data_IF_350964609295
#
_entry.id   IF_350964609295
#
_cell.length_a   1.000
_cell.length_b   1.000
_cell.length_c   1.000
_cell.angle_alpha   90.00
_cell.angle_beta   90.00
_cell.angle_gamma   90.00
#
_symmetry.space_group_name_H-M   'P 1'
#
loop_
_entity.id
_entity.type
_entity.pdbx_description
1 polymer ?
#
# COMPACT_ATOMS: atom_id res chain seq x y z
N UNK A 1 -44.36 8.66 1.76
CA UNK A 1 -42.60 9.45 1.04
C UNK A 1 -42.04 10.06 2.37
N UNK A 2 -42.90 11.00 3.29
CA UNK A 2 -42.73 11.70 4.31
C UNK A 2 -41.38 11.23 4.86
N UNK A 3 -41.39 9.88 5.56
CA UNK A 3 -41.15 9.41 6.53
C UNK A 3 -39.27 8.60 6.23
N UNK A 4 -39.26 8.70 4.73
CA UNK A 4 -38.07 8.11 4.64
C UNK A 4 -36.56 9.03 4.91
N UNK A 5 -35.95 8.83 5.01
CA UNK A 5 -34.31 9.44 6.17
C UNK A 5 -33.74 9.37 4.87
N UNK A 6 -33.16 9.86 3.98
CA UNK A 6 -32.44 10.27 2.89
C UNK A 6 -30.94 10.55 3.37
N UNK A 7 -30.54 10.45 4.63
CA UNK A 7 -29.18 11.17 5.12
C UNK A 7 -28.66 9.26 5.70
N UNK A 8 -29.19 8.43 5.56
CA UNK A 8 -29.27 7.43 6.52
C UNK A 8 -28.98 6.06 5.43
N UNK A 9 -28.06 5.13 4.93
CA UNK A 9 -28.13 4.21 3.99
C UNK A 9 -29.49 3.27 3.98
N UNK A 10 -30.17 2.86 5.18
CA UNK A 10 -31.54 2.23 5.53
C UNK A 10 -32.50 2.77 5.16
N UNK A 11 -32.76 4.37 5.39
CA UNK A 11 -33.75 5.24 5.53
C UNK A 11 -35.10 5.06 5.21
N UNK A 12 -34.77 3.97 4.22
CA UNK A 12 -36.15 3.42 3.36
C UNK A 12 -36.83 2.82 4.43
N UNK A 13 -35.91 2.28 5.76
CA UNK A 13 -37.02 1.38 6.09
C UNK A 13 -36.93 1.61 7.96
N UNK A 14 -37.86 1.04 8.60
CA UNK A 14 -37.94 1.11 9.92
C UNK A 14 -38.19 -0.21 10.75
N UNK A 15 -37.13 -0.11 12.03
CA UNK A 15 -37.69 -1.18 12.86
C UNK A 15 -38.08 -1.04 13.91
N UNK A 16 -39.11 -1.79 14.20
CA UNK A 16 -40.14 -1.18 15.30
C UNK A 16 -39.15 -2.62 16.60
N UNK A 17 -38.99 -1.82 17.72
CA UNK A 17 -38.46 -2.53 18.75
C UNK A 17 -39.72 -2.75 19.56
N UNK A 18 -39.99 -3.54 20.15
CA UNK A 18 -40.90 -4.36 21.39
C UNK A 18 -39.69 -4.53 22.63
N UNK A 19 -38.77 -4.83 22.58
CA UNK A 19 -37.82 -5.02 23.71
C UNK A 19 -36.39 -4.72 23.07
N UNK A 20 -35.62 -4.19 24.61
CA UNK A 20 -34.41 -3.71 24.41
C UNK A 20 -33.82 -4.54 25.57
N UNK A 21 -32.78 -5.49 25.35
CA UNK A 21 -31.91 -6.25 26.31
C UNK A 21 -30.28 -5.84 25.60
N UNK A 22 -29.65 -5.21 26.85
CA UNK A 22 -28.11 -4.42 26.98
C UNK A 22 -27.14 -5.85 27.09
N UNK A 23 -26.67 -6.07 26.20
CA UNK A 23 -25.85 -7.58 26.35
C UNK A 23 -24.76 -6.53 27.01
N UNK A 24 -24.11 -5.92 26.44
CA UNK A 24 -23.03 -5.26 27.41
C UNK A 24 -23.04 -4.07 27.72
N UNK A 25 -22.48 -3.02 28.54
CA UNK A 25 -22.36 -1.66 28.69
C UNK A 25 -21.05 -1.22 27.84
N UNK A 26 -20.87 -0.29 27.34
CA UNK A 26 -19.44 0.68 27.05
C UNK A 26 -18.86 1.93 28.15
N UNK A 27 -17.68 2.23 27.92
CA UNK A 27 -17.65 3.33 28.06
C UNK A 27 -17.64 4.56 27.06
N UNK A 28 -17.61 5.76 27.27
CA UNK A 28 -17.85 6.46 26.30
C UNK A 28 -16.93 6.24 25.24
N UNK A 29 -16.65 6.50 23.91
CA UNK A 29 -15.98 6.50 23.23
C UNK A 29 -14.91 7.96 23.28
N UNK A 30 -13.22 7.98 22.96
CA UNK A 30 -12.58 8.74 23.19
C UNK A 30 -12.22 9.68 21.96
N UNK A 31 -13.07 8.78 21.26
CA UNK A 31 -13.10 9.69 19.34
C UNK A 31 -14.25 10.15 19.48
N UNK A 32 -15.05 11.34 19.07
CA UNK A 32 -16.02 12.08 18.41
C UNK A 32 -15.78 11.63 17.22
N UNK A 33 -17.58 10.85 17.11
CA UNK A 33 -17.66 10.81 15.38
C UNK A 33 -18.16 11.45 14.38
N UNK A 34 -18.55 12.64 15.27
CA UNK A 34 -19.14 14.08 14.59
C UNK A 34 -18.29 15.50 14.22
N UNK A 35 -17.39 15.25 15.31
CA UNK A 35 -16.39 16.21 14.93
C UNK A 35 -15.20 15.74 14.79
N UNK A 36 -13.64 17.18 14.79
CA UNK A 36 -12.49 16.51 14.40
C UNK A 36 -11.73 16.54 15.58
N UNK A 37 -11.04 15.35 15.21
CA UNK A 37 -10.25 14.73 16.16
C UNK A 37 -8.75 14.94 15.78
N UNK A 38 -7.89 15.39 17.18
CA UNK A 38 -6.68 15.50 16.89
C UNK A 38 -6.05 14.40 15.92
N UNK A 39 -5.09 14.62 15.08
CA UNK A 39 -4.03 13.39 14.92
C UNK A 39 -2.96 12.89 15.77
N UNK A 40 -2.95 12.97 17.14
CA UNK A 40 -2.91 11.99 18.12
C UNK A 40 -3.73 11.54 18.55
N UNK A 41 -4.95 11.87 18.67
CA UNK A 41 -6.08 11.07 19.21
C UNK A 41 -6.41 10.27 18.19
N UNK A 42 -6.26 10.12 16.95
CA UNK A 42 -6.99 9.46 15.78
C UNK A 42 -5.67 8.22 16.19
N UNK A 43 -4.50 8.66 16.39
CA UNK A 43 -3.40 7.50 16.39
C UNK A 43 -3.64 6.58 17.40
N UNK A 44 -3.49 7.33 18.43
CA UNK A 44 -3.57 6.57 19.72
C UNK A 44 -4.80 5.24 19.81
N UNK A 45 -6.15 5.88 19.60
CA UNK A 45 -7.48 5.09 19.06
C UNK A 45 -7.70 4.85 17.75
N UNK A 46 -6.43 4.04 16.97
CA UNK A 46 -6.49 4.19 15.69
C UNK A 46 -7.94 3.10 15.37
N UNK A 47 -7.22 1.66 16.12
CA UNK A 47 -8.82 0.63 15.62
C UNK A 47 -10.14 1.25 16.11
N UNK A 48 -10.36 2.85 16.32
CA UNK A 48 -11.70 3.68 16.59
C UNK A 48 -11.75 4.04 15.17
N UNK A 49 -10.87 4.92 14.78
CA UNK A 49 -10.60 6.16 13.51
C UNK A 49 -10.83 4.81 12.36
N UNK A 50 -10.68 4.02 12.23
CA UNK A 50 -11.02 3.05 10.84
C UNK A 50 -12.13 2.79 11.10
N UNK A 51 -12.89 2.63 11.84
CA UNK A 51 -14.12 2.42 11.60
C UNK A 51 -14.98 3.30 10.89
N UNK A 52 -14.53 5.13 10.91
CA UNK A 52 -15.00 6.02 10.37
C UNK A 52 -14.98 5.69 8.44
N UNK A 53 -16.25 5.94 8.19
CA UNK A 53 -16.18 5.69 7.00
C UNK A 53 -15.12 6.21 5.93
N UNK A 54 -14.51 7.16 5.55
CA UNK A 54 -13.49 7.42 4.75
C UNK A 54 -12.54 6.83 5.24
N UNK A 55 -11.87 6.65 6.67
CA UNK A 55 -10.36 5.76 6.86
C UNK A 55 -10.69 4.24 6.56
N UNK A 56 -11.90 3.78 6.48
CA UNK A 56 -11.93 2.29 6.24
C UNK A 56 -12.37 2.57 4.33
N UNK A 57 -12.55 3.27 4.19
CA UNK A 57 -12.51 3.40 2.62
C UNK A 57 -11.17 3.74 1.68
N UNK A 58 -10.19 4.17 2.56
CA UNK A 58 -8.99 4.11 2.14
C UNK A 58 -7.83 2.73 2.47
N UNK A 59 -8.50 2.03 3.26
CA UNK A 59 -7.90 0.57 3.47
C UNK A 59 -8.68 -0.39 2.28
N UNK A 60 -10.04 -0.23 1.89
CA UNK A 60 -10.48 -0.78 1.23
C UNK A 60 -10.20 -0.81 -0.08
N UNK A 61 -9.41 0.85 -0.69
CA UNK A 61 -8.66 0.95 -1.71
C UNK A 61 -7.79 0.18 -2.02
N UNK A 62 -6.78 0.28 -1.02
CA UNK A 62 -5.35 -0.08 -0.85
C UNK A 62 -5.79 -1.22 -0.86
N UNK A 63 -6.50 -2.17 -0.80
CA UNK A 63 -6.37 -3.62 -0.83
C UNK A 63 -7.36 -3.81 -2.93
N UNK A 64 -7.87 -3.38 -2.73
CA UNK A 64 -8.45 -3.24 -4.26
C UNK A 64 -7.44 -3.07 -4.96
N UNK A 65 -6.42 -2.15 -4.75
CA UNK A 65 -4.77 -1.32 -5.91
C UNK A 65 -4.04 -2.87 -5.67
N UNK A 66 -3.89 -3.49 -4.20
CA UNK A 66 -3.52 -5.24 -4.41
C UNK A 66 -3.88 -5.86 -4.83
N UNK A 67 -4.84 -6.24 -4.60
CA UNK A 67 -5.65 -7.51 -5.28
C UNK A 67 -5.79 -6.97 -7.07
N UNK A 68 -5.75 -5.71 -7.68
CA UNK A 68 -5.59 -6.00 -9.24
C UNK A 68 -4.37 -6.04 -9.55
N UNK A 69 -3.11 -4.91 -8.76
CA UNK A 69 -2.05 -5.24 -9.32
C UNK A 69 -1.46 -6.99 -9.17
N UNK A 70 -1.75 -7.82 -8.30
CA UNK A 70 -1.83 -9.58 -8.39
C UNK A 70 -1.78 -10.17 -9.33
N UNK A 71 -3.07 -9.34 -9.93
CA UNK A 71 -3.92 -10.04 -11.41
C UNK A 71 -3.14 -9.84 -12.44
N UNK A 72 -3.15 -8.53 -12.58
CA UNK A 72 -2.52 -7.51 -13.67
C UNK A 72 -1.00 -8.45 -13.92
N UNK A 73 -0.49 -8.75 -12.89
CA UNK A 73 1.37 -9.20 -12.77
C UNK A 73 1.13 -10.63 -13.43
N UNK A 74 0.39 -11.40 -12.46
CA UNK A 74 0.12 -12.58 -12.72
C UNK A 74 -0.30 -13.03 -14.47
N UNK A 75 -1.32 -12.18 -14.97
CA UNK A 75 -1.54 -12.21 -16.66
C UNK A 75 -0.74 -12.06 -17.22
N UNK A 76 0.52 -10.71 -16.53
CA UNK A 76 1.56 -10.79 -17.79
C UNK A 76 2.93 -11.93 -17.79
N UNK A 77 2.49 -12.99 -16.81
CA UNK A 77 3.63 -14.15 -16.77
C UNK A 77 4.33 -13.82 -15.55
N UNK A 78 4.69 -12.64 -14.73
CA UNK A 78 4.95 -12.25 -13.42
C UNK A 78 5.10 -13.02 -12.39
N UNK A 79 6.08 -13.88 -11.51
CA UNK A 79 6.29 -14.34 -10.87
C UNK A 79 6.06 -13.50 -8.96
N UNK A 80 5.20 -13.76 -8.13
CA UNK A 80 5.34 -12.91 -6.99
C UNK A 80 6.15 -13.83 -6.27
N UNK A 81 8.00 -13.73 -5.80
CA UNK A 81 8.05 -14.18 -5.20
C UNK A 81 8.87 -13.42 -3.96
N UNK A 82 8.53 -13.72 -2.58
CA UNK A 82 9.26 -13.24 -1.28
C UNK A 82 10.79 -13.22 -1.20
N UNK A 83 11.34 -12.02 -1.11
CA UNK A 83 12.15 -11.96 -0.40
C UNK A 83 12.65 -11.87 1.00
N UNK A 84 13.90 -11.88 1.65
CA UNK A 84 14.15 -12.04 3.16
C UNK A 84 13.82 -10.38 3.98
N UNK A 85 13.90 -10.42 4.83
CA UNK A 85 13.48 -8.89 5.24
C UNK A 85 14.84 -8.70 6.22
N UNK A 86 15.40 -10.41 6.85
CA UNK A 86 16.31 -10.11 8.17
C UNK A 86 17.50 -10.17 6.86
N UNK A 87 18.46 -9.20 6.46
CA UNK A 87 18.93 -9.19 5.29
C UNK A 87 19.93 -8.63 5.46
N UNK A 88 21.46 -8.91 5.15
CA UNK A 88 22.87 -8.05 5.35
C UNK A 88 22.79 -7.19 4.70
N UNK A 89 23.33 -5.92 5.71
CA UNK A 89 23.27 -4.15 5.03
C UNK A 89 24.05 -4.33 3.44
N UNK A 90 23.39 -3.23 2.51
CA UNK A 90 23.33 -3.25 1.31
C UNK A 90 23.26 -2.06 0.83
N UNK A 91 24.62 -1.06 0.62
CA UNK A 91 24.29 0.24 0.25
C UNK A 91 23.73 0.55 -0.83
N UNK A 92 22.30 1.06 -0.39
CA UNK A 92 21.18 1.29 -1.71
C UNK A 92 21.10 3.16 -1.55
N UNK A 93 21.90 3.82 -0.83
CA UNK A 93 21.95 4.98 -0.71
C UNK A 93 21.05 5.98 0.45
N UNK A 94 20.17 5.07 0.99
CA UNK A 94 19.41 5.41 2.72
C UNK A 94 20.79 5.20 3.73
N UNK A 95 20.40 5.09 4.62
CA UNK A 95 20.77 4.68 6.35
C UNK A 95 19.97 3.33 6.25
N UNK A 96 20.21 2.05 6.43
CA UNK A 96 19.62 0.88 7.07
C UNK A 96 19.16 1.03 8.62
N UNK A 97 17.59 0.43 8.82
CA UNK A 97 17.41 0.23 10.05
C UNK A 97 17.64 -1.14 10.37
N UNK A 98 18.81 -1.37 11.19
CA UNK A 98 19.16 -2.48 11.98
C UNK A 98 18.41 -2.87 13.17
N UNK A 99 18.74 -4.56 13.01
CA UNK A 99 17.61 -5.01 13.99
C UNK A 99 19.21 -6.22 14.60
N UNK A 100 18.98 -5.75 15.91
CA UNK A 100 20.26 -6.66 16.97
C UNK A 100 20.43 -8.23 16.42
N UNK A 101 21.52 -8.67 16.64
CA UNK A 101 21.33 -10.17 16.63
C UNK A 101 21.76 -10.80 17.92
N UNK A 102 20.31 -11.32 18.32
CA UNK A 102 19.79 -12.45 19.74
C UNK A 102 21.22 -13.42 19.39
N UNK A 103 21.69 -14.05 18.97
CA UNK A 103 22.49 -15.32 18.43
C UNK A 103 23.86 -14.74 18.56
N UNK A 104 24.49 -13.93 17.69
CA UNK A 104 25.69 -13.23 17.34
C UNK A 104 26.05 -11.60 17.66
N UNK A 105 26.26 -11.67 19.33
CA UNK A 105 26.80 -10.20 20.18
C UNK A 105 27.67 -9.22 18.94
N UNK A 106 26.88 -8.13 19.08
CA UNK A 106 27.49 -7.05 18.20
C UNK A 106 26.98 -7.24 16.82
N UNK A 107 26.54 -8.11 16.27
CA UNK A 107 26.29 -8.46 14.72
C UNK A 107 24.55 -8.13 14.86
N UNK A 108 24.20 -7.19 13.61
CA UNK A 108 23.08 -7.13 13.16
C UNK A 108 22.46 -7.64 11.79
N UNK A 109 21.60 -7.62 11.76
CA UNK A 109 20.44 -7.96 10.72
C UNK A 109 20.23 -6.62 10.04
N UNK A 110 20.31 -6.30 8.79
CA UNK A 110 19.35 -5.21 8.16
C UNK A 110 18.15 -4.94 7.51
N UNK A 111 17.20 -3.89 7.93
CA UNK A 111 16.03 -3.98 7.15
C UNK A 111 16.23 -3.68 5.49
N UNK A 112 15.59 -4.51 5.11
CA UNK A 112 15.77 -3.43 3.14
C UNK A 112 15.39 -2.49 2.80
N UNK A 113 16.52 -1.94 2.25
CA UNK A 113 15.33 -0.74 1.83
C UNK A 113 14.94 -0.69 0.08
N UNK A 114 15.21 -1.91 -0.74
CA UNK A 114 14.68 -2.66 -1.33
C UNK A 114 15.14 -4.11 -2.00
N UNK A 115 14.47 -5.01 -2.46
CA UNK A 115 14.70 -6.33 -2.60
C UNK A 115 15.47 -6.34 -4.21
N UNK A 116 16.61 -4.95 -4.11
CA UNK A 116 17.52 -5.05 -5.13
C UNK A 116 17.91 -6.25 -5.33
N UNK A 117 19.24 -6.50 -4.48
CA UNK A 117 19.72 -7.56 -4.73
C UNK A 117 19.27 -9.10 -4.46
N UNK A 118 18.20 -9.53 -4.18
CA UNK A 118 17.55 -10.81 -4.60
C UNK A 118 16.47 -10.60 -5.71
N UNK A 119 16.17 -9.79 -5.94
CA UNK A 119 15.60 -9.61 -7.84
C UNK A 119 16.58 -9.87 -8.72
N UNK A 120 18.19 -9.15 -8.75
CA UNK A 120 19.16 -9.90 -9.66
C UNK A 120 19.49 -11.27 -9.70
N UNK A 121 19.72 -11.58 -8.32
CA UNK A 121 19.97 -13.11 -8.35
C UNK A 121 18.98 -13.63 -8.93
N UNK A 122 17.22 -13.42 -8.20
CA UNK A 122 16.29 -14.01 -9.86
C UNK A 122 16.38 -14.39 -10.67
N UNK A 123 17.07 -13.15 -11.47
CA UNK A 123 17.10 -12.92 -13.21
C UNK A 123 18.48 -13.92 -13.30
N UNK A 124 19.31 -14.11 -12.32
CA UNK A 124 20.44 -15.19 -12.73
C UNK A 124 20.02 -16.31 -12.51
N UNK A 125 19.06 -16.60 -11.47
CA UNK A 125 18.42 -17.93 -11.55
C UNK A 125 17.01 -18.54 -12.09
N UNK A 126 17.12 -17.75 -13.63
CA UNK A 126 15.98 -18.04 -14.77
C UNK A 126 14.80 -17.36 -14.37
N UNK A 127 14.49 -16.38 -13.02
CA UNK A 127 12.88 -15.80 -13.09
C UNK A 127 13.11 -14.83 -13.82
N UNK A 128 12.65 -14.98 -14.96
CA UNK A 128 13.03 -13.92 -16.40
C UNK A 128 11.27 -12.74 -15.95
N UNK A 129 10.51 -12.83 -15.16
CA UNK A 129 9.44 -11.88 -14.66
C UNK A 129 9.52 -12.04 -13.03
N UNK A 130 9.28 -11.30 -12.59
CA UNK A 130 9.55 -11.07 -10.91
C UNK A 130 8.97 -9.88 -10.65
N UNK A 131 7.43 -9.98 -9.71
CA UNK A 131 7.37 -8.97 -8.94
C UNK A 131 7.07 -9.47 -7.73
N UNK A 132 7.12 -8.23 -6.73
CA UNK A 132 6.58 -8.26 -5.29
C UNK A 132 5.98 -7.20 -4.80
N UNK A 133 5.04 -7.14 -3.78
CA UNK A 133 4.31 -5.99 -3.61
C UNK A 133 4.56 -6.23 -2.15
N UNK A 134 5.87 -5.34 -1.58
CA UNK A 134 7.14 -5.81 -0.62
C UNK A 134 6.99 -4.11 0.19
N UNK A 135 7.80 -4.65 1.83
CA UNK A 135 7.53 -3.24 2.96
C UNK A 135 8.96 -3.15 2.70
N UNK A 136 9.55 -1.50 2.28
CA UNK A 136 10.77 -1.02 2.41
C UNK A 136 10.83 -0.22 3.43
N UNK A 137 12.26 -0.28 3.79
CA UNK A 137 12.64 0.76 4.99
C UNK A 137 14.07 1.58 4.87
N UNK A 138 13.80 2.76 4.78
CA UNK A 138 14.78 3.52 4.78
C UNK A 138 15.18 4.63 5.96
N UNK A 139 15.64 4.71 6.66
CA UNK A 139 16.22 6.00 7.27
C UNK A 139 16.67 7.42 6.69
N UNK A 140 15.41 8.17 6.49
CA UNK A 140 15.68 9.30 6.05
C UNK A 140 14.73 9.93 6.41
N UNK A 141 15.65 11.61 6.57
CA UNK A 141 14.27 12.51 6.81
C UNK A 141 13.19 12.66 5.92
N UNK A 142 11.93 12.63 6.88
CA UNK A 142 11.39 12.65 6.62
C UNK A 142 10.31 14.04 5.64
N UNK A 143 9.80 13.76 4.50
CA UNK A 143 9.05 14.78 3.90
C UNK A 143 7.96 14.61 3.44
N UNK A 144 7.05 15.67 2.83
CA UNK A 144 5.47 15.55 2.81
C UNK A 144 4.49 14.18 3.20
N UNK A 145 4.99 13.28 2.07
CA UNK A 145 4.75 11.55 1.91
C UNK A 145 5.76 10.53 1.57
N UNK A 146 6.65 10.63 2.50
CA UNK A 146 7.97 10.06 2.72
C UNK A 146 7.61 9.34 3.90
N UNK A 147 7.23 7.96 4.12
CA UNK A 147 7.68 7.11 5.33
C UNK A 147 8.70 6.25 5.10
N UNK A 148 9.46 6.25 6.89
CA UNK A 148 10.52 5.83 6.68
C UNK A 148 10.42 3.80 6.72
N UNK A 149 9.32 3.32 6.80
CA UNK A 149 8.04 1.70 6.04
C UNK A 149 6.88 2.79 5.07
N UNK A 150 7.47 2.37 4.17
CA UNK A 150 6.46 1.78 3.02
C UNK A 150 6.18 0.51 1.98
N UNK A 151 5.55 0.59 1.03
CA UNK A 151 5.32 -0.34 0.22
C UNK A 151 5.43 -0.05 -0.80
N UNK A 152 6.65 -0.60 -1.77
CA UNK A 152 6.43 -1.04 -2.80
C UNK A 152 5.74 -2.29 -3.90
N UNK A 153 5.73 -1.64 -5.15
CA UNK A 153 5.63 -2.82 -6.20
C UNK A 153 6.85 -2.83 -7.01
N UNK A 154 7.42 -3.80 -6.36
CA UNK A 154 8.66 -3.89 -7.16
C UNK A 154 8.83 -4.91 -7.82
N UNK A 155 9.57 -4.86 -9.05
CA UNK A 155 9.53 -5.68 -10.57
C UNK A 155 11.24 -5.33 -10.95
N UNK A 156 11.28 -6.93 -11.46
CA UNK A 156 12.26 -7.24 -12.40
C UNK A 156 12.38 -7.62 -13.59
N UNK A 157 12.83 -7.61 -14.72
CA UNK A 157 12.67 -8.33 -15.63
C UNK A 157 14.30 -8.86 -16.74
N UNK A 158 14.13 -9.93 -17.37
CA UNK A 158 15.71 -10.09 -18.08
C UNK A 158 14.67 -10.31 -19.26
N UNK A 159 15.74 -9.84 -20.70
CA UNK A 159 15.39 -10.23 -21.88
C UNK A 159 14.42 -8.85 -22.68
N UNK A 160 14.07 -7.50 -21.44
CA UNK A 160 12.93 -6.70 -22.00
C UNK A 160 13.79 -5.61 -22.15
N UNK A 161 13.45 -4.88 -23.41
CA UNK A 161 14.02 -3.39 -23.64
C UNK A 161 13.10 -2.85 -22.25
N UNK A 162 13.81 -1.65 -22.47
CA UNK A 162 13.09 -0.25 -21.95
C UNK A 162 11.78 0.10 -21.91
N UNK A 163 11.30 0.27 -23.37
CA UNK A 163 9.81 0.36 -23.80
C UNK A 163 9.16 -0.58 -23.41
N UNK A 164 9.63 -2.03 -23.64
CA UNK A 164 8.87 -2.54 -23.52
C UNK A 164 8.10 -2.96 -21.71
N UNK A 165 9.44 -2.58 -21.00
CA UNK A 165 9.20 -2.70 -19.63
C UNK A 165 8.17 -1.19 -19.34
N UNK A 166 8.23 -0.28 -19.50
CA UNK A 166 7.47 0.94 -19.91
C UNK A 166 5.89 0.83 -20.29
N UNK A 167 5.81 -0.12 -21.73
CA UNK A 167 4.60 -0.17 -21.94
C UNK A 167 3.95 -1.60 -20.97
N UNK A 168 4.59 -2.54 -20.54
CA UNK A 168 3.54 -2.77 -19.27
C UNK A 168 3.26 -1.98 -18.11
N UNK A 169 4.10 -1.03 -17.38
CA UNK A 169 3.83 -0.17 -16.76
C UNK A 169 2.93 1.12 -16.89
N UNK A 170 2.74 1.29 -18.30
CA UNK A 170 1.89 1.99 -18.70
C UNK A 170 0.80 1.48 -18.43
N UNK A 171 0.62 0.04 -19.10
CA UNK A 171 -0.66 -0.66 -19.02
C UNK A 171 -1.48 -0.69 -17.73
N UNK A 172 -0.55 -1.26 -16.96
CA UNK A 172 -1.03 -1.42 -15.45
C UNK A 172 -1.56 -0.07 -14.84
N UNK A 173 -0.47 0.91 -14.68
CA UNK A 173 -1.30 2.44 -13.93
C UNK A 173 -2.66 2.60 -14.80
N UNK A 174 -2.70 2.62 -15.91
CA UNK A 174 -3.85 3.18 -16.81
C UNK A 174 -4.77 2.23 -16.15
N UNK A 175 -5.13 0.77 -16.27
CA UNK A 175 -6.07 0.00 -15.93
C UNK A 175 -6.35 -0.14 -14.52
N UNK A 176 -5.24 0.10 -13.63
CA UNK A 176 -5.85 0.24 -12.25
C UNK A 176 -6.61 1.80 -11.86
N UNK A 177 -6.37 2.25 -12.62
CA UNK A 177 -7.26 3.89 -11.99
C UNK A 177 -8.56 3.55 -12.85
N UNK A 178 -8.96 2.78 -14.24
CA UNK A 178 -9.90 2.74 -14.42
C UNK A 178 -10.77 1.88 -13.95
N UNK A 179 -10.03 0.72 -13.13
CA UNK A 179 -10.90 -0.26 -12.15
C UNK A 179 -11.19 0.40 -10.77
N UNK A 180 -10.05 1.13 -10.63
CA UNK A 180 -10.78 1.82 -9.32
C UNK A 180 -11.01 2.96 -9.17
N UNK A 181 -10.90 4.04 -9.98
CA UNK A 181 -11.39 5.02 -9.61
C UNK A 181 -12.19 5.58 -10.78
N UNK A 182 -12.84 4.60 -11.93
CA UNK A 182 -13.49 4.83 -13.26
C UNK A 182 -12.80 5.65 -13.66
N UNK A 183 -11.79 5.67 -14.24
CA UNK A 183 -11.24 7.50 -14.48
C UNK A 183 -10.25 6.64 -15.81
N UNK A 184 -10.67 6.95 -17.55
CA UNK A 184 -9.20 6.81 -18.50
C UNK A 184 -8.29 7.94 -18.78
N UNK A 185 -6.59 7.48 -18.15
CA UNK A 185 -5.91 8.39 -18.16
C UNK A 185 -5.48 9.03 -19.26
N UNK A 186 -5.70 8.03 -20.53
CA UNK A 186 -5.08 7.73 -21.84
C UNK A 186 -3.73 7.56 -22.10
N UNK A 187 -2.86 8.12 -23.01
CA UNK A 187 -1.75 7.77 -23.42
C UNK A 187 -0.70 8.23 -22.59
N UNK A 188 0.25 7.85 -22.19
CA UNK A 188 1.20 9.26 -21.55
C UNK A 188 1.93 9.34 -21.71
N UNK A 189 2.20 10.87 -22.16
CA UNK A 189 3.25 11.30 -22.98
C UNK A 189 4.73 11.03 -22.60
N UNK A 190 5.60 11.34 -23.40
CA UNK A 190 7.22 10.78 -23.68
C UNK A 190 7.70 11.81 -23.41
N UNK A 191 8.66 12.51 -22.60
CA UNK A 191 9.73 13.16 -22.87
C UNK A 191 11.13 13.24 -22.44
N UNK A 192 12.06 13.73 -22.50
CA UNK A 192 13.44 13.95 -22.17
C UNK A 192 13.74 14.39 -20.68
N UNK A 193 14.98 13.73 -20.44
CA UNK A 193 15.36 14.00 -18.66
C UNK A 193 15.25 15.73 -18.86
N UNK A 194 15.65 16.38 -20.00
CA UNK A 194 15.88 17.92 -20.18
C UNK A 194 14.36 18.37 -20.43
N UNK A 195 13.62 18.09 -20.18
CA UNK A 195 12.50 19.07 -20.96
C UNK A 195 11.51 18.46 -19.38
N UNK A 196 11.63 17.06 -18.42
CA UNK A 196 11.41 17.10 -17.36
C UNK A 196 11.65 18.02 -16.26
N UNK A 197 13.06 18.24 -16.25
CA UNK A 197 13.43 19.39 -15.65
C UNK A 197 13.02 21.27 -16.05
N UNK A 198 12.40 21.42 -16.71
CA UNK A 198 12.13 22.69 -16.98
C UNK A 198 10.43 22.79 -16.27
#
# INVERSE_FOLDING_TARGET
>A
DSQINKDMATGEVEVFAHALEIINRSEPLPLDSNHVNTEEARLKYRYLDLRRPEMAQRLKTRAKITSFVRRFMDDHGFLDIETPMLTKATPEGARDYLVPSRVHKGKFYALPQSPQLFKQLLMMSGFDRYYQIVKCFRDEDLRADRQPEFTQIDVETSFMTAPQVREIMEAMVRQLWLEVKGVDLGEFPIMTFAEAER
#
